data_IF_053747035528
#
_entry.id   IF_053747035528
#
_cell.length_a   1.000
_cell.length_b   1.000
_cell.length_c   1.000
_cell.angle_alpha   90.00
_cell.angle_beta   90.00
_cell.angle_gamma   90.00
#
_symmetry.space_group_name_H-M   'P 1'
#
loop_
_entity.id
_entity.type
_entity.pdbx_description
1 polymer ?
#
# COMPACT_ATOMS: atom_id res chain seq x y z
N UNK A 1 -18.45 -2.38 25.66
CA UNK A 1 -18.72 -2.25 23.84
C UNK A 1 -18.24 -0.41 23.62
N UNK A 2 -17.63 0.19 23.64
CA UNK A 2 -16.71 1.35 23.23
C UNK A 2 -17.46 1.38 21.71
N UNK A 3 -18.44 2.68 21.29
CA UNK A 3 -18.95 2.90 20.08
C UNK A 3 -18.04 4.34 19.80
N UNK A 4 -18.14 4.70 18.22
CA UNK A 4 -17.33 5.81 18.48
C UNK A 4 -18.27 6.81 18.42
N UNK A 5 -18.61 7.71 19.44
CA UNK A 5 -19.35 8.64 19.20
C UNK A 5 -18.66 9.78 18.47
N UNK A 6 -19.53 10.29 17.42
CA UNK A 6 -19.18 11.75 16.62
C UNK A 6 -17.91 12.98 16.67
N UNK A 7 -17.13 12.76 18.19
CA UNK A 7 -16.06 13.57 18.48
C UNK A 7 -14.61 13.38 17.77
N UNK A 8 -14.93 12.28 16.98
CA UNK A 8 -13.76 11.65 16.28
C UNK A 8 -13.42 12.27 14.95
N UNK A 9 -12.38 12.75 14.62
CA UNK A 9 -12.20 13.23 13.08
C UNK A 9 -11.43 12.70 12.19
N UNK A 10 -11.15 11.70 12.24
CA UNK A 10 -11.29 10.41 11.48
C UNK A 10 -11.11 8.57 11.72
N UNK A 11 -11.68 7.67 11.23
CA UNK A 11 -11.57 6.99 11.15
C UNK A 11 -10.94 5.82 10.02
N UNK A 12 -9.92 4.83 9.94
CA UNK A 12 -9.76 4.00 8.44
C UNK A 12 -9.63 2.77 9.01
N UNK A 13 -10.73 2.11 8.01
CA UNK A 13 -10.79 0.42 7.96
C UNK A 13 -9.75 -0.01 6.87
N UNK A 14 -9.10 -1.10 7.22
CA UNK A 14 -8.94 -1.93 6.36
C UNK A 14 -9.85 -3.36 6.18
N UNK A 15 -10.11 -2.99 5.08
CA UNK A 15 -11.18 -4.79 4.60
C UNK A 15 -10.56 -5.76 3.55
N UNK A 16 -11.45 -6.86 3.86
CA UNK A 16 -11.21 -7.59 2.61
C UNK A 16 -11.91 -7.61 1.40
N UNK A 17 -12.03 -7.77 0.28
CA UNK A 17 -12.53 -8.25 -0.68
C UNK A 17 -14.05 -8.14 -0.97
N UNK A 18 -14.90 -9.23 0.39
CA UNK A 18 -15.93 -9.00 0.51
C UNK A 18 -16.31 -8.18 1.63
N UNK A 19 -15.98 -7.15 2.09
CA UNK A 19 -15.79 -5.55 2.73
C UNK A 19 -16.00 -6.40 4.00
N UNK A 20 -15.26 -7.54 4.53
CA UNK A 20 -15.31 -7.30 5.82
C UNK A 20 -14.39 -6.85 6.49
N UNK A 21 -14.50 -6.20 7.86
CA UNK A 21 -13.51 -5.26 8.11
C UNK A 21 -12.53 -6.01 9.27
N UNK A 22 -11.22 -6.06 8.61
CA UNK A 22 -10.44 -6.95 9.03
C UNK A 22 -9.33 -6.01 10.45
N UNK A 23 -9.45 -4.79 10.49
CA UNK A 23 -8.77 -3.62 10.82
C UNK A 23 -9.75 -2.62 11.01
N UNK A 24 -9.81 -1.68 12.31
CA UNK A 24 -9.82 -0.62 12.09
C UNK A 24 -9.41 0.40 13.23
N UNK A 25 -8.64 1.56 12.77
CA UNK A 25 -7.69 2.43 13.67
C UNK A 25 -8.80 3.86 13.55
N UNK A 26 -8.41 4.38 14.87
CA UNK A 26 -9.05 6.01 15.12
C UNK A 26 -7.52 6.87 15.36
N UNK A 27 -7.84 7.99 14.60
CA UNK A 27 -6.51 8.64 14.97
C UNK A 27 -7.75 9.82 15.96
N UNK A 28 -7.56 10.36 17.28
CA UNK A 28 -7.75 10.84 18.13
C UNK A 28 -6.34 11.39 18.94
N UNK A 29 -6.44 12.70 19.11
CA UNK A 29 -5.27 13.10 19.79
C UNK A 29 -3.43 11.70 19.89
N UNK A 30 -3.38 11.73 19.21
CA UNK A 30 -1.85 10.87 18.99
C UNK A 30 -2.11 9.32 19.60
N UNK A 31 -3.17 8.67 19.55
CA UNK A 31 -3.67 7.29 20.71
C UNK A 31 -4.49 6.36 19.43
N UNK A 32 -3.59 4.87 18.61
CA UNK A 32 -4.61 4.96 17.72
C UNK A 32 -4.47 3.06 18.62
N UNK A 33 -5.55 3.58 18.72
CA UNK A 33 -6.38 2.16 19.02
C UNK A 33 -6.68 0.99 18.27
N UNK A 34 -6.39 -0.18 17.82
CA UNK A 34 -6.64 -1.30 17.07
C UNK A 34 -7.51 -1.83 17.52
N UNK A 35 -8.30 -2.30 17.00
CA UNK A 35 -9.06 -3.69 17.36
C UNK A 35 -9.36 -4.43 16.31
N UNK A 36 -9.71 -5.86 16.31
CA UNK A 36 -10.22 -6.68 15.80
C UNK A 36 -11.41 -6.78 15.74
N UNK A 37 -12.34 -6.38 14.34
CA UNK A 37 -14.29 -6.45 14.48
C UNK A 37 -14.19 -7.26 12.95
N UNK A 38 -14.58 -8.52 13.46
CA UNK A 38 -15.13 -9.47 12.09
C UNK A 38 -16.59 -8.74 11.84
N UNK A 39 -17.28 -7.49 11.21
CA UNK A 39 -18.41 -7.19 10.70
C UNK A 39 -17.90 -6.32 9.11
N UNK A 40 -19.29 -6.58 8.69
CA UNK A 40 -18.98 -6.22 7.21
C UNK A 40 -19.29 -4.84 7.56
N UNK A 41 -18.60 -3.82 6.30
CA UNK A 41 -18.50 -2.62 6.46
C UNK A 41 -19.99 -2.00 5.96
N UNK A 42 -20.77 -2.85 5.31
CA UNK A 42 -22.01 -2.50 4.75
C UNK A 42 -23.32 -2.66 6.32
N UNK A 43 -22.90 -3.14 7.47
CA UNK A 43 -23.70 -3.09 8.44
C UNK A 43 -23.26 -1.55 9.22
N UNK A 44 -22.00 -1.10 8.92
CA UNK A 44 -22.02 0.08 9.43
C UNK A 44 -23.30 1.22 8.86
N UNK A 45 -23.42 1.05 7.89
CA UNK A 45 -24.23 2.22 7.24
C UNK A 45 -25.53 2.08 7.31
N UNK A 46 -26.31 3.21 6.94
CA UNK A 46 -27.52 3.69 7.21
C UNK A 46 -28.03 2.53 6.22
N UNK A 47 -29.37 1.90 6.68
CA UNK A 47 -30.25 1.22 5.44
C UNK A 47 -30.06 2.10 4.07
N UNK A 48 -30.94 3.63 4.03
CA UNK A 48 -30.72 4.63 3.32
C UNK A 48 -29.77 4.69 2.43
N UNK A 49 -28.42 4.28 2.51
CA UNK A 49 -27.42 4.55 2.05
C UNK A 49 -26.47 3.47 1.86
N UNK A 50 -26.94 2.21 1.85
CA UNK A 50 -26.66 0.85 1.45
C UNK A 50 -25.78 0.29 0.25
N UNK A 51 -27.40 0.79 -0.66
CA UNK A 51 -26.60 1.10 -2.30
C UNK A 51 -25.76 1.93 -2.57
N UNK A 52 -25.35 3.13 -1.98
CA UNK A 52 -24.63 3.76 -2.39
C UNK A 52 -23.33 3.34 -1.27
N UNK A 53 -23.16 2.83 -0.49
CA UNK A 53 -21.74 2.41 -0.20
C UNK A 53 -21.34 1.05 -0.74
N UNK A 54 -22.07 0.02 -0.94
CA UNK A 54 -21.72 -0.28 -2.24
C UNK A 54 -21.28 -0.56 -3.78
N UNK A 55 -21.92 0.59 -3.81
CA UNK A 55 -21.77 1.32 -5.00
C UNK A 55 -20.13 1.59 -5.12
N UNK A 56 -19.67 2.40 -3.75
CA UNK A 56 -18.67 2.94 -3.62
C UNK A 56 -17.65 1.74 -3.42
N UNK A 57 -17.86 0.80 -2.61
CA UNK A 57 -16.79 -0.59 -2.55
C UNK A 57 -16.86 -1.01 -3.93
N UNK A 58 -17.32 -1.32 -4.81
CA UNK A 58 -17.64 -1.60 -6.31
C UNK A 58 -16.65 -0.81 -6.99
N UNK A 59 -16.59 0.59 -7.04
CA UNK A 59 -15.63 1.93 -7.38
C UNK A 59 -14.73 1.67 -6.80
N UNK A 60 -14.25 1.30 -5.50
CA UNK A 60 -13.37 0.97 -5.10
C UNK A 60 -12.37 0.00 -5.67
N UNK A 61 -12.98 -1.12 -5.78
CA UNK A 61 -12.61 -2.26 -6.35
C UNK A 61 -12.31 -2.89 -7.87
N UNK A 62 -12.94 -1.74 -8.21
CA UNK A 62 -12.65 -1.44 -10.09
C UNK A 62 -11.40 -0.01 -10.24
N UNK A 63 -11.07 0.47 -9.54
CA UNK A 63 -10.44 2.08 -9.53
C UNK A 63 -9.28 1.68 -8.82
N UNK A 64 -8.09 2.63 -9.17
CA UNK A 64 -7.18 2.88 -8.01
C UNK A 64 -7.49 3.80 -6.69
N UNK A 65 -8.63 4.28 -6.91
CA UNK A 65 -8.66 5.19 -5.77
C UNK A 65 -10.10 5.86 -6.20
N UNK A 66 -11.33 6.15 -5.23
CA UNK A 66 -12.27 6.46 -4.88
C UNK A 66 -12.28 7.89 -3.70
N UNK A 67 -12.65 9.25 -4.18
CA UNK A 67 -13.02 10.16 -3.08
C UNK A 67 -14.16 10.67 -2.85
N UNK A 68 -14.51 11.00 -1.61
CA UNK A 68 -15.41 12.42 -1.50
C UNK A 68 -16.45 11.96 -1.37
N UNK A 69 -16.79 10.57 -1.62
CA UNK A 69 -18.36 10.08 -0.96
C UNK A 69 -19.29 10.40 0.18
N UNK A 70 -20.48 10.73 0.02
CA UNK A 70 -20.91 11.33 1.40
C UNK A 70 -21.78 9.73 1.46
N UNK A 71 -21.73 8.76 2.76
CA UNK A 71 -22.31 7.48 3.02
C UNK A 71 -23.00 7.81 4.44
N UNK A 72 -24.00 7.72 4.58
CA UNK A 72 -24.96 7.69 6.11
C UNK A 72 -24.87 6.32 6.71
N UNK A 73 -23.86 6.69 8.00
CA UNK A 73 -23.48 5.42 8.85
C UNK A 73 -24.70 5.91 10.39
N UNK A 74 -24.84 4.82 10.68
CA UNK A 74 -25.54 4.48 11.91
C UNK A 74 -24.79 4.01 12.95
N UNK A 75 -24.51 5.36 14.05
CA UNK A 75 -23.57 5.10 15.51
C UNK A 75 -24.13 5.12 16.38
N UNK A 76 -24.99 4.51 16.86
CA UNK A 76 -26.32 3.96 18.10
C UNK A 76 -27.31 4.38 17.68
N UNK A 77 -28.02 5.62 18.33
CA UNK A 77 -29.11 5.78 17.94
C UNK A 77 -29.37 7.13 17.08
N UNK A 78 -28.11 7.59 15.96
CA UNK A 78 -27.70 8.44 15.27
C UNK A 78 -27.43 8.01 14.31
N UNK A 79 -27.67 9.12 13.31
CA UNK A 79 -27.32 8.14 11.32
C UNK A 79 -26.77 9.85 11.44
N UNK A 80 -25.49 9.76 10.93
CA UNK A 80 -25.11 10.76 10.22
C UNK A 80 -24.19 10.48 9.18
N UNK A 81 -24.18 11.80 8.43
CA UNK A 81 -23.61 11.30 6.75
C UNK A 81 -22.34 12.13 7.02
N UNK A 82 -21.34 11.25 6.79
CA UNK A 82 -20.03 11.36 6.64
C UNK A 82 -19.47 11.12 5.26
N UNK A 83 -18.15 11.29 4.88
CA UNK A 83 -17.44 11.71 3.68
C UNK A 83 -16.70 10.30 3.69
N UNK A 84 -16.65 9.93 2.90
CA UNK A 84 -15.65 8.38 2.66
C UNK A 84 -15.02 8.34 1.39
N UNK A 85 -13.65 8.11 1.52
CA UNK A 85 -12.72 7.79 0.46
C UNK A 85 -11.93 6.49 0.74
N UNK A 86 -11.90 5.66 -0.59
CA UNK A 86 -10.82 4.27 -0.63
C UNK A 86 -9.94 4.63 -1.50
N UNK A 87 -9.23 3.84 -0.89
CA UNK A 87 -8.52 3.13 -2.66
C UNK A 87 -8.01 1.19 -2.13
N UNK A 88 -7.74 0.61 -3.21
CA UNK A 88 -7.44 -0.70 -3.11
C UNK A 88 -5.65 -0.60 -2.98
N UNK A 89 -5.15 -1.44 -2.11
CA UNK A 89 -3.50 -1.55 -1.90
C UNK A 89 -3.44 -3.36 -1.58
N UNK A 90 -2.48 -3.65 -2.62
CA UNK A 90 -2.78 -5.65 -2.56
C UNK A 90 -3.92 -6.17 -2.58
N UNK A 91 -4.46 -7.38 -2.00
CA UNK A 91 -5.40 -7.67 -1.60
C UNK A 91 -6.69 -6.93 -0.44
N UNK A 92 -6.18 -5.92 -0.31
CA UNK A 92 -7.04 -4.76 0.83
C UNK A 92 -7.54 -3.81 0.54
N UNK A 93 -8.91 -3.35 0.57
CA UNK A 93 -9.24 -1.87 0.64
C UNK A 93 -8.99 -1.23 1.96
N UNK A 94 -8.52 -0.16 1.78
CA UNK A 94 -8.59 1.07 2.60
C UNK A 94 -9.68 1.57 2.58
N UNK A 95 -10.56 2.21 3.06
CA UNK A 95 -11.46 2.67 3.91
C UNK A 95 -11.50 4.41 4.39
N UNK A 96 -11.68 5.09 4.49
CA UNK A 96 -11.49 6.17 4.97
C UNK A 96 -12.39 7.35 5.29
N UNK A 97 -13.27 7.27 6.56
CA UNK A 97 -14.26 7.86 7.04
C UNK A 97 -13.91 8.86 8.23
N UNK A 98 -14.68 9.98 7.43
CA UNK A 98 -14.27 11.31 8.39
C UNK A 98 -15.86 11.83 8.36
N UNK A 99 -15.70 13.22 8.82
CA UNK A 99 -16.81 14.17 9.07
C UNK A 99 -16.39 15.36 7.66
N UNK A 100 -17.66 16.12 7.79
CA UNK A 100 -17.96 16.76 6.66
C UNK A 100 -16.57 17.77 5.75
N UNK A 101 -15.79 18.36 7.10
CA UNK A 101 -14.93 19.04 7.22
C UNK A 101 -13.40 18.75 6.83
N UNK A 102 -13.09 17.12 6.87
CA UNK A 102 -11.50 16.88 7.34
C UNK A 102 -11.14 15.70 6.45
N UNK A 103 -11.91 15.54 5.60
CA UNK A 103 -11.49 14.15 5.19
C UNK A 103 -10.87 13.89 3.61
N UNK A 104 -11.15 15.64 2.68
CA UNK A 104 -10.02 14.93 1.80
C UNK A 104 -8.44 15.35 1.61
N UNK A 105 -7.93 16.75 2.89
CA UNK A 105 -6.94 17.28 2.82
C UNK A 105 -5.80 16.05 4.03
N UNK A 106 -6.54 15.42 4.51
CA UNK A 106 -5.57 14.08 5.38
C UNK A 106 -5.33 13.14 4.48
N UNK A 107 -6.14 12.67 3.27
CA UNK A 107 -5.98 11.85 2.38
C UNK A 107 -5.14 12.09 1.35
N UNK A 108 -5.03 13.24 1.07
CA UNK A 108 -3.81 13.58 0.66
C UNK A 108 -2.08 13.69 1.08
N UNK A 109 -2.81 13.70 1.73
CA UNK A 109 -1.02 13.84 3.17
C UNK A 109 -0.64 12.08 3.21
N UNK A 110 -1.13 11.93 3.00
CA UNK A 110 -1.37 10.03 3.52
C UNK A 110 -1.14 9.49 1.92
N UNK A 111 -2.09 10.32 0.83
CA UNK A 111 -1.18 9.64 -0.66
C UNK A 111 0.00 10.04 -0.62
N UNK A 112 0.27 11.14 -0.20
CA UNK A 112 1.62 11.85 -0.69
C UNK A 112 2.86 11.24 0.38
N UNK A 113 2.71 10.55 1.83
CA UNK A 113 3.36 10.10 2.57
C UNK A 113 3.96 8.24 1.92
N UNK A 114 2.99 7.58 1.71
CA UNK A 114 2.80 6.20 0.77
C UNK A 114 3.73 6.22 -0.47
N UNK A 115 3.24 7.65 -1.29
CA UNK A 115 3.81 7.76 -2.64
C UNK A 115 5.38 8.02 -2.17
N UNK A 116 5.70 8.39 -1.64
CA UNK A 116 6.99 9.37 -0.99
C UNK A 116 7.92 7.72 -0.48
N UNK A 117 7.53 6.75 0.12
CA UNK A 117 7.68 5.43 1.04
C UNK A 117 8.17 4.97 -0.40
N UNK A 118 6.82 4.49 -1.42
CA UNK A 118 7.20 3.83 -2.64
C UNK A 118 8.12 4.49 -3.87
N UNK A 119 8.38 5.52 -3.97
CA UNK A 119 9.73 6.45 -4.51
C UNK A 119 10.76 6.03 -3.89
N UNK A 120 11.01 6.19 -2.46
CA UNK A 120 12.33 5.54 -1.63
C UNK A 120 12.68 4.33 -1.70
N UNK A 121 11.86 2.84 -1.88
CA UNK A 121 11.61 2.00 -2.44
C UNK A 121 12.56 1.52 -4.05
N UNK A 122 11.77 2.14 -4.66
CA UNK A 122 12.13 2.36 -5.90
C UNK A 122 13.64 2.85 -6.11
N UNK A 123 14.03 3.88 -5.75
CA UNK A 123 15.28 4.26 -5.28
C UNK A 123 16.17 3.45 -5.22
N UNK A 124 16.08 2.54 -3.95
CA UNK A 124 16.92 1.98 -2.99
C UNK A 124 17.43 0.79 -3.83
N UNK A 125 16.08 0.12 -5.07
CA UNK A 125 16.06 -1.27 -5.92
C UNK A 125 16.84 -0.86 -6.97
N UNK A 126 16.42 0.41 -7.79
CA UNK A 126 17.45 0.84 -8.17
C UNK A 126 18.93 0.89 -8.18
N UNK A 127 19.23 1.30 -7.02
CA UNK A 127 20.61 1.34 -6.60
C UNK A 127 21.57 -0.06 -6.24
N UNK A 128 20.27 -1.03 -6.01
CA UNK A 128 20.77 -2.20 -5.76
C UNK A 128 21.81 -3.44 -6.92
N UNK A 129 20.43 -2.67 -8.48
CA UNK A 129 20.51 -3.27 -9.53
C UNK A 129 21.90 -2.68 -10.41
N UNK A 130 22.28 -1.41 -9.99
CA UNK A 130 22.87 -0.56 -10.56
C UNK A 130 24.45 -1.64 -9.73
N UNK A 131 24.40 -1.53 -8.57
CA UNK A 131 25.60 -2.09 -7.98
C UNK A 131 25.41 -3.58 -8.56
N UNK A 132 25.00 -4.38 -8.20
CA UNK A 132 24.74 -5.49 -9.04
C UNK A 132 25.65 -5.91 -10.21
N UNK A 133 24.92 -4.85 -11.36
CA UNK A 133 25.37 -4.78 -12.40
C UNK A 133 27.22 -4.35 -12.54
N UNK A 134 27.18 -3.38 -11.56
CA UNK A 134 28.80 -2.88 -11.61
C UNK A 134 29.63 -4.33 -11.35
N UNK A 135 29.12 -4.63 -10.15
CA UNK A 135 30.00 -6.02 -9.38
C UNK A 135 29.94 -7.39 -10.81
N UNK A 136 29.11 -7.51 -11.58
CA UNK A 136 28.88 -8.43 -12.70
C UNK A 136 29.89 -8.38 -13.14
N UNK A 137 29.66 -7.13 -13.87
CA UNK A 137 31.25 -6.78 -15.36
C UNK A 137 32.08 -6.62 -14.65
N UNK A 138 32.84 -6.64 -13.32
CA UNK A 138 33.98 -6.68 -12.66
C UNK A 138 34.78 -8.14 -12.74
N UNK A 139 33.26 -8.62 -12.64
CA UNK A 139 33.93 -10.65 -12.53
C UNK A 139 33.77 -10.86 -13.77
N UNK A 140 33.30 -10.31 -14.50
CA UNK A 140 33.32 -10.62 -16.08
C UNK A 140 34.57 -10.57 -17.04
N UNK A 141 35.56 -8.85 -16.63
CA UNK A 141 36.59 -8.69 -16.91
C UNK A 141 37.50 -9.64 -15.84
N UNK A 142 37.80 -9.87 -14.72
CA UNK A 142 38.34 -11.10 -14.11
C UNK A 142 38.17 -12.34 -15.01
N UNK A 143 37.44 -12.72 -14.91
CA UNK A 143 37.07 -14.25 -15.61
C UNK A 143 37.60 -13.84 -17.04
N UNK A 144 37.65 -12.52 -17.99
CA UNK A 144 38.13 -12.56 -19.44
C UNK A 144 39.56 -12.52 -19.16
N UNK A 145 40.28 -11.83 -18.28
CA UNK A 145 41.67 -11.96 -17.93
C UNK A 145 42.44 -13.12 -17.36
N UNK A 146 41.48 -14.16 -16.74
CA UNK A 146 42.09 -15.46 -16.16
C UNK A 146 42.13 -16.44 -17.44
N UNK A 147 41.10 -16.14 -18.48
CA UNK A 147 40.40 -16.74 -19.55
C UNK A 147 41.93 -16.74 -20.71
N UNK A 148 42.09 -14.93 -21.28
CA UNK A 148 43.58 -15.16 -21.84
C UNK A 148 45.19 -15.72 -20.67
N UNK A 149 45.22 -15.18 -19.70
CA UNK A 149 46.48 -15.90 -19.34
C UNK A 149 46.87 -17.31 -19.00
N UNK A 150 45.38 -18.22 -19.35
CA UNK A 150 45.28 -19.43 -19.75
C UNK A 150 45.69 -20.07 -20.73
N UNK A 151 45.01 -18.94 -21.80
CA UNK A 151 45.48 -19.29 -23.38
C UNK A 151 46.84 -18.99 -23.56
N UNK A 152 47.45 -17.96 -23.28
CA UNK A 152 48.75 -17.61 -23.10
C UNK A 152 49.47 -19.41 -22.25
N UNK A 153 49.01 -19.58 -21.55
CA UNK A 153 50.14 -20.96 -20.93
C UNK A 153 49.58 -22.30 -21.28
N UNK A 154 48.70 -22.25 -22.00
CA UNK A 154 48.19 -23.16 -22.72
C UNK A 154 49.02 -23.09 -24.10
N UNK A 155 49.21 -22.26 -24.72
CA UNK A 155 50.15 -21.58 -25.63
C UNK A 155 51.47 -22.09 -25.79
N UNK A 156 52.29 -21.16 -24.88
CA UNK A 156 54.05 -22.06 -24.44
C UNK A 156 53.79 -23.27 -24.02
N UNK A 157 53.03 -24.01 -23.59
CA UNK A 157 53.13 -25.38 -23.04
C UNK A 157 53.09 -26.33 -24.78
N UNK A 158 52.33 -25.81 -25.72
CA UNK A 158 52.37 -26.26 -27.17
C UNK A 158 53.30 -26.36 -27.38
N UNK A 159 54.29 -25.12 -27.83
CA UNK A 159 55.29 -24.55 -28.31
C UNK A 159 56.52 -25.73 -27.66
N UNK A 160 56.64 -25.68 -26.43
CA UNK A 160 57.94 -26.82 -25.67
C UNK A 160 57.50 -27.89 -26.19
N UNK A 161 56.36 -28.46 -26.41
CA UNK A 161 55.75 -30.18 -27.06
C UNK A 161 56.38 -30.09 -28.32
N UNK A 162 56.48 -29.18 -28.85
CA UNK A 162 56.64 -29.28 -30.42
C UNK A 162 58.45 -28.83 -30.91
N UNK A 163 59.12 -28.72 -30.00
CA UNK A 163 60.87 -28.66 -30.09
C UNK A 163 61.21 -29.63 -29.61
#
# INVERSE_FOLDING_TARGET
MYHPTLEYPLLILELNFKADILKWVYANNSIFEQTTISKNFLELTDISSAQKAKQFLEEVINHTAVLDWEVSFRFDDKIDVMVVSGFKMNDHIFVIISGKNIGTQMLYDEMAMINNEQLNSIRMLRKQLNQMALENNALRDKYAQEIEMLRNELAKYKTSYKA
#
